data_IF_096314574105
#
_entry.id   IF_096314574105
#
_cell.length_a   1.000
_cell.length_b   1.000
_cell.length_c   1.000
_cell.angle_alpha   90.00
_cell.angle_beta   90.00
_cell.angle_gamma   90.00
#
_symmetry.space_group_name_H-M   'P 1'
#
loop_
_entity.id
_entity.type
_entity.pdbx_description
1 polymer ?
#
# COMPACT_ATOMS: atom_id res chain seq x y z
N UNK A 1 18.50 13.40 -40.67
CA UNK A 1 17.40 12.37 -39.66
C UNK A 1 17.31 12.39 -38.56
N UNK A 2 16.56 13.10 -37.48
CA UNK A 2 16.62 12.06 -36.22
C UNK A 2 15.37 11.29 -36.19
N UNK A 3 15.18 9.86 -36.17
CA UNK A 3 14.71 9.19 -35.42
C UNK A 3 13.76 9.57 -34.49
N UNK A 4 12.50 9.27 -34.67
CA UNK A 4 11.21 9.49 -33.50
C UNK A 4 11.71 8.72 -32.32
N UNK A 5 11.78 7.74 -32.15
CA UNK A 5 12.78 7.07 -31.07
C UNK A 5 13.95 7.53 -29.90
N UNK A 6 14.58 7.97 -30.83
CA UNK A 6 15.66 8.63 -29.91
C UNK A 6 15.57 9.98 -28.92
N UNK A 7 14.33 10.37 -28.92
CA UNK A 7 13.60 11.42 -28.48
C UNK A 7 12.42 11.00 -27.31
N UNK A 8 12.23 9.66 -27.46
CA UNK A 8 11.03 9.19 -26.37
C UNK A 8 12.01 8.38 -25.13
N UNK A 9 13.21 7.87 -26.01
CA UNK A 9 14.33 6.95 -24.84
C UNK A 9 14.86 8.16 -23.84
N UNK A 10 15.37 9.53 -25.07
CA UNK A 10 16.06 10.46 -23.98
C UNK A 10 14.44 11.14 -22.87
N UNK A 11 12.98 11.25 -23.64
CA UNK A 11 12.23 11.63 -22.35
C UNK A 11 12.00 10.64 -21.25
N UNK A 12 12.13 9.35 -22.08
CA UNK A 12 11.91 8.50 -20.29
C UNK A 12 13.12 8.04 -19.58
N UNK A 13 14.55 8.30 -20.15
CA UNK A 13 15.35 8.40 -19.31
C UNK A 13 15.81 9.74 -18.45
N UNK A 14 15.12 11.36 -18.88
CA UNK A 14 15.22 12.08 -17.90
C UNK A 14 13.78 11.97 -17.08
N UNK A 15 12.69 10.95 -17.87
CA UNK A 15 11.32 11.02 -16.05
C UNK A 15 12.21 9.65 -15.02
N UNK A 16 13.10 8.99 -15.53
CA UNK A 16 13.64 8.15 -14.59
C UNK A 16 14.54 8.59 -13.38
N UNK A 17 15.38 9.38 -14.15
CA UNK A 17 16.43 10.14 -13.50
C UNK A 17 16.30 11.44 -12.32
N UNK A 18 15.06 11.68 -13.09
CA UNK A 18 13.96 12.86 -12.55
C UNK A 18 13.57 12.03 -11.31
N UNK A 19 12.95 10.84 -11.24
CA UNK A 19 11.99 10.23 -10.19
C UNK A 19 13.52 9.81 -9.32
N UNK A 20 14.45 9.27 -9.37
CA UNK A 20 15.73 8.91 -8.60
C UNK A 20 16.21 10.02 -7.85
N UNK A 21 16.04 11.40 -8.63
CA UNK A 21 16.57 12.59 -8.01
C UNK A 21 15.69 13.05 -6.49
N UNK A 22 14.14 13.38 -6.85
CA UNK A 22 13.14 13.33 -6.15
C UNK A 22 13.40 12.66 -4.84
N UNK A 23 13.25 11.11 -5.54
CA UNK A 23 12.95 10.24 -4.22
C UNK A 23 14.64 10.09 -3.04
N UNK A 24 15.29 10.45 -3.73
CA UNK A 24 16.64 10.80 -2.74
C UNK A 24 16.50 12.24 -1.84
N UNK A 25 15.90 13.39 -2.70
CA UNK A 25 16.12 14.45 -2.12
C UNK A 25 14.89 14.96 -0.87
N UNK A 26 14.22 13.86 -1.42
CA UNK A 26 12.76 13.84 -0.08
C UNK A 26 13.25 12.87 0.56
N UNK A 27 14.01 11.89 0.83
CA UNK A 27 14.17 10.67 1.38
C UNK A 27 13.15 9.69 1.90
N UNK A 28 12.81 9.62 0.27
CA UNK A 28 11.75 8.23 0.38
C UNK A 28 12.15 6.98 1.12
N UNK A 29 13.16 6.69 0.91
CA UNK A 29 13.78 5.50 1.59
C UNK A 29 13.50 5.61 3.49
N UNK A 30 13.76 6.64 3.70
CA UNK A 30 13.56 6.54 5.16
C UNK A 30 12.16 7.11 5.60
N UNK A 31 11.21 7.39 4.96
CA UNK A 31 9.82 7.91 4.62
C UNK A 31 9.39 6.48 4.45
N UNK A 32 9.39 5.56 3.69
CA UNK A 32 9.50 4.07 3.77
C UNK A 32 9.33 3.39 4.91
N UNK A 33 10.81 3.60 5.26
CA UNK A 33 11.12 2.86 6.98
C UNK A 33 9.62 3.28 8.02
N UNK A 34 9.81 4.22 8.05
CA UNK A 34 8.74 5.00 9.07
C UNK A 34 7.09 4.47 8.73
N UNK A 35 6.49 4.42 7.06
CA UNK A 35 5.12 3.82 7.31
C UNK A 35 5.25 2.11 7.51
N UNK A 36 6.55 1.46 6.67
CA UNK A 36 6.67 0.51 7.40
C UNK A 36 6.67 -0.42 8.92
N UNK A 37 7.41 0.72 9.77
CA UNK A 37 7.13 -0.16 10.95
C UNK A 37 5.62 0.89 11.46
N UNK A 38 4.97 1.51 11.27
CA UNK A 38 4.03 1.96 11.77
C UNK A 38 2.88 0.50 11.33
N UNK A 39 2.89 -0.06 9.85
CA UNK A 39 2.23 -1.05 9.28
C UNK A 39 2.73 -2.13 10.32
N UNK A 40 3.87 -2.39 10.35
CA UNK A 40 3.79 -3.83 11.33
C UNK A 40 3.12 -3.93 12.69
N UNK A 41 3.58 -2.32 13.05
CA UNK A 41 3.31 -2.85 14.44
C UNK A 41 1.55 -2.21 14.87
N UNK A 42 0.86 -2.36 13.61
CA UNK A 42 -0.84 -2.31 13.15
C UNK A 42 -1.19 -3.59 12.66
N UNK A 43 -0.56 -4.64 12.44
CA UNK A 43 -0.56 -6.30 11.90
C UNK A 43 -0.67 -6.86 13.06
N UNK A 44 -0.52 -6.76 14.47
CA UNK A 44 -0.66 -7.40 15.46
C UNK A 44 -2.22 -7.52 15.92
N UNK A 45 -2.98 -6.00 16.34
CA UNK A 45 -3.88 -6.08 16.87
C UNK A 45 -4.96 -6.13 15.25
N UNK A 46 -4.78 -6.33 14.29
CA UNK A 46 -5.56 -6.46 13.50
C UNK A 46 -5.65 -7.73 13.33
N UNK A 47 -4.73 -8.74 13.11
CA UNK A 47 -4.98 -10.23 13.04
C UNK A 47 -6.18 -11.00 14.39
N UNK A 48 -5.75 -10.17 15.32
CA UNK A 48 -6.60 -10.24 16.76
C UNK A 48 -7.83 -10.59 16.17
N UNK A 49 -8.36 -9.29 15.63
CA UNK A 49 -9.67 -8.66 15.30
C UNK A 49 -10.23 -9.45 14.56
N UNK A 50 -9.06 -9.51 13.19
CA UNK A 50 -9.80 -10.41 12.26
C UNK A 50 -10.19 -11.93 12.61
N UNK A 51 -9.26 -12.44 13.64
CA UNK A 51 -9.76 -13.61 14.09
C UNK A 51 -10.94 -13.59 14.83
N UNK A 52 -11.29 -12.82 15.55
CA UNK A 52 -12.49 -12.72 16.56
C UNK A 52 -13.83 -12.36 15.70
N UNK A 53 -13.16 -11.44 14.59
CA UNK A 53 -14.52 -11.37 14.34
C UNK A 53 -14.80 -12.56 13.52
N UNK A 54 -13.97 -13.32 12.04
CA UNK A 54 -13.97 -14.65 11.98
C UNK A 54 -14.87 -15.93 12.80
N UNK A 55 -14.16 -15.40 13.84
CA UNK A 55 -15.31 -16.39 14.95
C UNK A 55 -16.23 -16.14 15.39
N UNK A 56 -17.02 -14.83 15.35
CA UNK A 56 -18.04 -14.18 15.57
C UNK A 56 -18.97 -14.52 14.61
N UNK A 57 -18.57 -14.14 13.35
CA UNK A 57 -19.59 -14.33 12.25
C UNK A 57 -19.45 -15.88 11.53
N UNK A 58 -18.57 -16.86 11.62
CA UNK A 58 -18.47 -17.85 10.92
C UNK A 58 -18.24 -18.94 11.93
N UNK A 59 -18.23 -19.07 13.35
CA UNK A 59 -17.89 -19.86 14.17
C UNK A 59 -16.64 -21.12 14.64
N UNK A 60 -16.70 -22.10 14.50
CA UNK A 60 -15.27 -23.07 14.65
C UNK A 60 -15.31 -23.13 13.54
N UNK A 61 -16.22 -23.42 12.01
CA UNK A 61 -16.25 -23.78 10.62
C UNK A 61 -15.33 -22.57 10.28
N UNK A 62 -14.81 -21.58 10.52
CA UNK A 62 -14.04 -20.28 9.72
C UNK A 62 -12.76 -20.11 10.54
N UNK A 63 -12.64 -20.48 11.96
CA UNK A 63 -11.31 -20.44 12.49
C UNK A 63 -10.68 -21.68 11.95
N UNK A 64 -11.07 -22.88 11.59
CA UNK A 64 -10.79 -24.34 11.45
C UNK A 64 -10.42 -23.78 9.43
N UNK A 65 -10.76 -23.34 8.78
CA UNK A 65 -10.44 -22.37 7.47
C UNK A 65 -9.38 -21.65 7.69
N UNK A 66 -9.68 -20.35 8.60
CA UNK A 66 -7.96 -19.91 9.13
C UNK A 66 -7.00 -20.29 9.10
N UNK A 67 -7.20 -21.56 10.11
CA UNK A 67 -5.64 -22.37 10.29
C UNK A 67 -5.14 -22.98 9.29
N UNK A 68 -6.03 -23.76 8.44
CA UNK A 68 -5.94 -24.65 7.77
C UNK A 68 -5.19 -23.51 6.49
N UNK A 69 -5.63 -22.71 6.03
CA UNK A 69 -5.34 -21.60 5.19
C UNK A 69 -3.93 -20.93 5.49
N UNK A 70 -3.37 -20.59 6.72
CA UNK A 70 -1.94 -20.25 7.41
C UNK A 70 -0.96 -20.52 7.83
N UNK A 71 -1.81 -22.10 8.21
CA UNK A 71 -1.00 -23.54 8.60
C UNK A 71 0.19 -23.59 7.56
N UNK A 72 0.21 -23.25 6.75
CA UNK A 72 1.22 -23.58 5.15
C UNK A 72 2.26 -22.62 5.06
N UNK A 73 1.63 -21.39 5.73
CA UNK A 73 2.54 -20.12 5.99
C UNK A 73 3.52 -19.66 7.30
N UNK A 74 2.91 -20.08 8.36
CA UNK A 74 3.41 -20.05 10.01
C UNK A 74 3.84 -21.00 10.17
N UNK A 75 5.43 -21.21 10.80
CA UNK A 75 5.92 -21.62 11.57
C UNK A 75 5.23 -22.50 12.72
N UNK A 76 5.41 -23.59 13.16
CA UNK A 76 4.67 -24.44 14.25
C UNK A 76 4.60 -23.66 15.75
N UNK A 77 5.45 -22.51 15.97
CA UNK A 77 5.03 -21.66 16.75
C UNK A 77 4.47 -20.48 16.56
N UNK A 78 4.20 -20.04 15.37
CA UNK A 78 3.58 -18.92 14.52
C UNK A 78 1.91 -19.88 14.55
N UNK A 79 2.00 -21.26 14.67
CA UNK A 79 0.45 -21.68 14.57
C UNK A 79 0.24 -21.82 16.00
N UNK A 80 0.77 -22.21 16.95
CA UNK A 80 0.34 -22.48 18.20
C UNK A 80 -0.22 -20.77 19.09
N UNK A 81 0.73 -19.99 18.68
CA UNK A 81 0.31 -18.59 18.85
C UNK A 81 -1.23 -18.08 18.08
N UNK A 82 -1.31 -18.44 17.07
CA UNK A 82 -2.39 -17.82 16.46
C UNK A 82 -3.71 -19.20 17.15
N UNK A 83 -3.60 -20.48 17.16
CA UNK A 83 -4.20 -21.30 17.99
C UNK A 83 -4.65 -21.19 19.51
N UNK A 84 -3.91 -20.42 20.39
CA UNK A 84 -3.77 -19.51 21.94
C UNK A 84 -4.87 -18.65 21.44
N UNK A 85 -4.46 -17.51 20.34
CA UNK A 85 -5.03 -16.54 20.35
C UNK A 85 -6.76 -16.28 19.67
N UNK A 86 -6.82 -17.67 19.03
CA UNK A 86 -8.75 -18.19 18.48
C UNK A 86 -9.07 -18.43 19.98
N UNK A 87 -8.43 -19.02 20.47
CA UNK A 87 -8.75 -19.60 21.81
C UNK A 87 -9.49 -19.08 22.91
N UNK A 88 -9.00 -17.79 23.07
CA UNK A 88 -8.65 -16.82 24.03
C UNK A 88 -9.70 -15.77 23.54
N UNK A 89 -9.87 -15.51 22.30
CA UNK A 89 -10.58 -14.83 21.68
C UNK A 89 -12.64 -14.49 22.26
N UNK A 90 -12.88 -15.86 22.67
CA UNK A 90 -14.42 -15.60 22.62
C UNK A 90 -14.17 -15.58 24.61
N UNK A 91 -14.11 -15.45 25.25
CA UNK A 91 -13.72 -15.74 26.73
C UNK A 91 -13.91 -14.27 27.12
N UNK A 92 -12.99 -13.08 26.27
CA UNK A 92 -12.38 -11.51 27.03
C UNK A 92 -12.91 -10.53 26.33
N UNK A 93 -13.91 -10.67 26.85
CA UNK A 93 -14.44 -8.98 25.96
C UNK A 93 -13.46 -8.02 26.12
N UNK A 94 -12.99 -7.75 27.64
CA UNK A 94 -11.99 -6.56 27.61
C UNK A 94 -10.84 -6.26 26.57
N UNK A 95 -10.17 -8.01 26.11
CA UNK A 95 -9.23 -7.47 25.55
C UNK A 95 -9.64 -7.24 23.85
N UNK A 96 -11.23 -7.73 23.77
CA UNK A 96 -10.82 -6.91 22.29
C UNK A 96 -11.19 -5.78 21.98
N UNK A 97 -12.11 -4.86 23.13
CA UNK A 97 -11.80 -3.37 22.90
C UNK A 97 -10.28 -2.77 23.48
N UNK A 98 -9.67 -3.69 24.18
CA UNK A 98 -8.04 -2.89 23.71
C UNK A 98 -7.47 -3.52 22.39
N UNK A 99 -7.87 -4.08 22.35
CA UNK A 99 -7.29 -4.66 20.72
C UNK A 99 -7.88 -3.45 19.57
N UNK A 100 -9.21 -3.41 19.30
CA UNK A 100 -9.95 -1.82 19.06
C UNK A 100 -8.94 -0.74 18.99
N UNK A 101 -8.84 -0.31 20.49
CA UNK A 101 -8.07 1.09 20.57
C UNK A 101 -6.79 0.61 19.77
N UNK A 102 -5.71 -0.17 19.95
CA UNK A 102 -4.64 0.04 19.72
C UNK A 102 -4.54 -0.44 18.00
N UNK A 103 -5.83 -1.08 17.45
CA UNK A 103 -5.98 -1.21 15.82
C UNK A 103 -5.97 0.09 15.53
N UNK A 104 -7.18 1.00 15.69
CA UNK A 104 -7.34 2.33 15.66
C UNK A 104 -6.49 3.32 15.40
N UNK A 105 -5.50 2.99 16.40
CA UNK A 105 -4.62 3.75 16.61
C UNK A 105 -3.65 3.78 15.65
N UNK A 106 -3.18 2.05 15.32
CA UNK A 106 -2.19 1.71 14.60
C UNK A 106 -2.50 2.13 13.10
N UNK A 107 -3.67 2.18 12.97
CA UNK A 107 -4.20 2.44 11.31
C UNK A 107 -3.79 4.04 11.25
N UNK A 108 -4.56 4.71 12.55
CA UNK A 108 -4.41 6.52 11.87
C UNK A 108 -2.89 6.57 12.03
N UNK A 109 -1.99 6.13 12.88
CA UNK A 109 -0.70 6.48 12.62
C UNK A 109 -0.02 6.01 10.91
N UNK A 110 -0.38 4.59 10.64
CA UNK A 110 -0.09 4.66 8.86
C UNK A 110 -0.56 5.58 8.13
N UNK A 111 -1.66 6.00 8.51
CA UNK A 111 -2.28 7.23 7.43
C UNK A 111 -1.93 7.99 7.32
N UNK A 112 -1.62 8.83 8.95
CA UNK A 112 -0.78 10.25 9.25
C UNK A 112 0.76 9.65 8.75
N UNK A 113 1.10 8.74 8.98
CA UNK A 113 2.65 8.59 8.22
C UNK A 113 2.86 8.70 6.61
N UNK A 114 1.67 8.05 6.34
CA UNK A 114 1.16 8.16 4.50
C UNK A 114 1.17 9.80 3.80
N UNK A 115 0.20 10.72 4.99
CA UNK A 115 -0.01 12.16 4.85
C UNK A 115 1.42 12.85 4.63
N UNK A 116 1.93 12.47 5.79
CA UNK A 116 3.21 13.36 5.99
C UNK A 116 3.98 13.05 4.99
N UNK A 117 4.11 12.01 4.44
CA UNK A 117 5.37 11.46 3.56
C UNK A 117 4.47 12.18 2.08
N UNK A 118 3.64 11.89 1.87
CA UNK A 118 2.94 12.64 0.32
C UNK A 118 3.49 14.47 0.54
N UNK A 119 2.77 14.91 1.70
CA UNK A 119 2.69 16.75 1.78
C UNK A 119 3.94 16.84 1.51
N UNK A 120 5.11 16.38 2.24
CA UNK A 120 6.74 16.42 2.54
C UNK A 120 7.20 16.23 0.88
N UNK A 121 6.52 14.85 0.04
CA UNK A 121 6.63 14.49 -1.56
C UNK A 121 6.42 16.08 -2.56
N UNK A 122 4.74 16.38 -2.28
CA UNK A 122 4.94 17.34 -2.93
C UNK A 122 5.31 18.97 -2.82
N UNK A 123 5.57 19.11 -1.20
CA UNK A 123 5.65 20.26 -0.94
C UNK A 123 4.58 20.95 -0.67
N UNK A 124 3.88 20.37 0.32
CA UNK A 124 2.26 21.17 0.13
C UNK A 124 2.80 21.51 1.72
N UNK A 125 2.27 22.83 1.65
CA UNK A 125 2.07 23.83 2.95
C UNK A 125 0.65 23.87 4.24
N UNK A 126 -0.29 23.28 3.46
CA UNK A 126 -1.31 23.18 3.92
C UNK A 126 -1.44 22.45 5.55
N UNK A 127 -1.63 22.76 6.17
CA UNK A 127 -1.15 22.53 7.65
C UNK A 127 -1.57 21.37 7.86
N UNK A 128 -0.70 20.31 8.03
CA UNK A 128 -0.54 19.01 8.35
C UNK A 128 -1.21 19.04 10.24
N UNK A 129 -2.55 19.22 10.29
CA UNK A 129 -2.91 19.60 11.51
C UNK A 129 -3.73 17.95 11.50
N UNK A 130 -3.91 17.39 12.50
CA UNK A 130 -4.50 15.93 13.33
C UNK A 130 -6.00 16.05 12.87
N UNK A 131 -6.70 16.88 12.59
CA UNK A 131 -7.94 16.89 12.18
C UNK A 131 -8.14 16.61 10.61
N UNK A 132 -7.16 17.18 9.95
CA UNK A 132 -7.09 16.87 8.43
C UNK A 132 -6.43 15.37 8.14
N UNK A 133 -5.58 15.29 8.78
CA UNK A 133 -5.44 13.99 9.01
C UNK A 133 -6.16 12.71 8.64
N UNK A 134 -6.65 13.13 9.61
CA UNK A 134 -7.55 11.86 10.52
C UNK A 134 -8.37 12.09 9.14
N UNK A 135 -9.68 13.49 8.83
CA UNK A 135 -10.22 13.10 7.57
C UNK A 135 -9.76 12.82 6.60
N UNK A 136 -8.86 12.94 5.88
CA UNK A 136 -7.74 12.11 4.80
C UNK A 136 -7.47 10.82 4.80
N UNK A 137 -7.44 10.37 5.90
CA UNK A 137 -7.41 8.87 6.63
C UNK A 137 -8.55 8.15 6.24
N UNK A 138 -9.72 9.03 6.62
CA UNK A 138 -10.96 8.13 6.59
C UNK A 138 -11.57 8.24 5.09
N UNK A 139 -11.37 9.04 4.26
CA UNK A 139 -11.92 9.47 3.08
C UNK A 139 -11.00 8.20 2.51
N UNK A 140 -9.88 7.93 2.54
CA UNK A 140 -8.99 7.23 2.00
C UNK A 140 -9.19 5.73 1.96
N UNK A 141 -9.57 5.60 3.64
CA UNK A 141 -9.46 4.31 3.89
C UNK A 141 -11.51 3.46 3.36
N UNK A 142 -12.28 4.30 3.27
CA UNK A 142 -13.20 4.39 2.42
C UNK A 142 -13.55 3.93 1.20
N UNK A 143 -12.74 4.86 0.81
CA UNK A 143 -12.59 4.89 -1.02
C UNK A 143 -11.39 3.38 -1.68
N UNK A 144 -10.60 2.96 -0.31
CA UNK A 144 -9.73 2.01 -0.75
C UNK A 144 -10.62 0.40 -0.47
N UNK A 145 -11.75 0.79 0.44
CA UNK A 145 -12.56 -0.01 0.83
C UNK A 145 -14.09 -0.50 -0.25
N UNK A 146 -13.89 0.96 -0.56
CA UNK A 146 -15.05 0.64 -2.18
C UNK A 146 -14.67 0.67 -3.63
N UNK A 147 -13.45 0.66 -3.58
CA UNK A 147 -12.55 0.64 -4.71
C UNK A 147 -12.22 -1.16 -4.57
N UNK A 148 -12.04 -2.06 -3.70
CA UNK A 148 -11.46 -3.05 -3.33
C UNK A 148 -13.05 -3.84 -3.89
N UNK A 149 -14.43 -3.38 -3.18
CA UNK A 149 -15.15 -4.40 -3.43
C UNK A 149 -15.44 -4.14 -5.18
N UNK A 150 -15.46 -2.80 -5.36
CA UNK A 150 -15.43 -2.60 -6.57
C UNK A 150 -14.93 -3.68 -7.79
N UNK A 151 -13.40 -3.88 -7.19
CA UNK A 151 -12.53 -5.01 -8.02
C UNK A 151 -12.75 -6.07 -7.98
N UNK A 152 -13.44 -7.07 -6.56
CA UNK A 152 -13.71 -7.95 -6.01
C UNK A 152 -15.41 -8.34 -7.18
N UNK A 153 -16.30 -7.03 -7.62
CA UNK A 153 -17.55 -7.37 -7.88
C UNK A 153 -17.01 -7.58 -9.73
N UNK A 154 -16.46 -6.76 -10.01
CA UNK A 154 -15.89 -7.05 -11.50
C UNK A 154 -14.61 -8.25 -11.68
N UNK A 155 -14.42 -8.74 -11.15
CA UNK A 155 -13.52 -10.33 -11.03
C UNK A 155 -14.37 -11.16 -10.70
N UNK A 156 -15.84 -11.76 -10.50
CA UNK A 156 -16.98 -11.97 -10.95
C UNK A 156 -17.29 -12.11 -12.31
N UNK A 157 -17.38 -10.63 -12.69
CA UNK A 157 -18.04 -11.14 -14.16
C UNK A 157 -16.98 -11.70 -15.54
N UNK A 158 -15.61 -11.66 -14.91
CA UNK A 158 -14.76 -12.31 -16.20
C UNK A 158 -15.09 -13.16 -16.48
N UNK A 159 -14.93 -14.36 -15.52
CA UNK A 159 -15.19 -15.84 -16.02
C UNK A 159 -16.03 -15.69 -17.32
N UNK A 160 -17.31 -14.89 -16.94
CA UNK A 160 -18.31 -15.04 -18.15
C UNK A 160 -18.44 -13.95 -19.32
N UNK A 161 -17.00 -13.56 -19.82
CA UNK A 161 -17.06 -12.98 -21.31
C UNK A 161 -16.64 -14.10 -22.02
N UNK A 162 -17.09 -14.97 -22.82
CA UNK A 162 -16.32 -15.80 -23.73
C UNK A 162 -15.55 -15.25 -24.60
N UNK A 163 -14.87 -16.09 -25.26
CA UNK A 163 -13.71 -15.62 -26.28
C UNK A 163 -12.83 -14.34 -26.31
N UNK A 164 -11.95 -14.42 -24.83
CA UNK A 164 -11.36 -12.99 -24.63
C UNK A 164 -9.82 -13.36 -25.55
N UNK A 165 -9.44 -12.77 -26.46
CA UNK A 165 -8.03 -12.36 -27.23
C UNK A 165 -6.81 -12.39 -25.93
N UNK A 166 -5.86 -13.31 -25.95
CA UNK A 166 -4.81 -13.11 -25.42
C UNK A 166 -4.83 -13.22 -23.94
N UNK A 167 -5.84 -13.89 -22.60
CA UNK A 167 -6.03 -14.36 -21.72
C UNK A 167 -4.93 -14.20 -20.84
N UNK A 168 -3.64 -14.46 -20.97
CA UNK A 168 -2.71 -13.57 -20.09
C UNK A 168 -2.09 -12.31 -20.22
N UNK A 169 -2.09 -11.82 -21.07
CA UNK A 169 -2.30 -10.62 -21.54
C UNK A 169 -3.78 -9.51 -20.66
N UNK A 170 -4.45 -9.98 -20.58
CA UNK A 170 -5.53 -9.59 -20.20
C UNK A 170 -5.52 -9.46 -19.09
N UNK A 171 -5.18 -10.64 -18.55
CA UNK A 171 -5.09 -10.89 -16.62
C UNK A 171 -4.48 -10.06 -16.06
N UNK A 172 -2.84 -9.80 -16.81
CA UNK A 172 -1.93 -8.87 -16.43
C UNK A 172 -2.61 -7.63 -16.43
N UNK A 173 -3.16 -6.96 -17.31
CA UNK A 173 -3.32 -5.88 -17.86
C UNK A 173 -4.71 -5.34 -16.90
N UNK A 174 -5.67 -6.29 -16.50
CA UNK A 174 -6.71 -6.15 -15.39
C UNK A 174 -5.91 -6.01 -14.10
N UNK A 175 -4.95 -6.93 -13.81
CA UNK A 175 -4.80 -6.98 -12.43
C UNK A 175 -3.71 -5.32 -12.38
N UNK A 176 -3.32 -4.56 -13.36
CA UNK A 176 -2.86 -3.36 -13.13
C UNK A 176 -3.74 -2.00 -12.95
N UNK A 177 -5.11 -3.01 -13.85
CA UNK A 177 -5.78 -1.76 -13.92
C UNK A 177 -7.00 -1.51 -12.55
N UNK A 178 -6.95 -2.42 -11.62
CA UNK A 178 -7.78 -2.85 -10.73
C UNK A 178 -6.62 -2.55 -9.45
N UNK A 179 -5.23 -2.16 -9.20
CA UNK A 179 -4.42 -2.14 -8.77
C UNK A 179 -4.23 -0.77 -8.87
N UNK A 180 -3.99 0.07 -9.73
CA UNK A 180 -4.50 1.09 -9.95
C UNK A 180 -5.65 2.15 -9.99
N UNK A 181 -6.74 1.05 -9.69
CA UNK A 181 -8.20 1.50 -9.12
C UNK A 181 -7.93 1.86 -7.75
N UNK A 182 -7.24 0.31 -6.99
CA UNK A 182 -6.99 0.58 -5.72
C UNK A 182 -5.81 1.79 -5.10
N UNK A 183 -5.76 2.03 -5.83
CA UNK A 183 -4.06 3.06 -5.34
C UNK A 183 -4.46 4.62 -5.54
N UNK A 184 -5.58 5.03 -6.56
CA UNK A 184 -5.57 6.34 -6.96
C UNK A 184 -6.46 6.74 -5.68
N UNK A 185 -6.85 6.34 -4.93
CA UNK A 185 -7.26 7.42 -3.78
C UNK A 185 -6.24 8.24 -3.10
N UNK A 186 -5.43 7.31 -2.90
CA UNK A 186 -3.95 7.17 -2.21
C UNK A 186 -3.46 8.30 -2.80
N UNK A 187 -3.17 8.00 -3.93
CA UNK A 187 -2.55 9.63 -5.01
C UNK A 187 -3.52 11.08 -4.89
N UNK A 188 -4.74 10.37 -4.85
CA UNK A 188 -5.56 11.91 -5.28
C UNK A 188 -5.85 12.37 -3.92
N UNK A 189 -5.91 12.00 -2.41
CA UNK A 189 -6.23 12.85 -1.23
C UNK A 189 -5.25 13.12 -0.75
N UNK A 190 -4.36 12.14 -0.77
CA UNK A 190 -2.82 12.96 1.15
C UNK A 190 -1.84 13.39 -0.16
N UNK A 191 -1.59 13.69 -1.04
CA UNK A 191 -1.12 15.01 -1.35
C UNK A 191 -0.99 16.51 -0.82
N UNK A 192 -2.59 16.68 -0.28
CA UNK A 192 -2.82 17.68 0.11
C UNK A 192 -3.09 18.80 -0.96
N UNK A 193 -2.78 18.88 -2.22
CA UNK A 193 -2.78 19.63 -3.30
C UNK A 193 -4.40 19.64 -4.40
N UNK A 194 -3.97 20.47 -4.73
CA UNK A 194 -5.41 20.39 -5.74
C UNK A 194 -5.21 19.93 -6.76
N UNK A 195 -4.69 18.92 -7.15
CA UNK A 195 -4.81 17.86 -7.76
C UNK A 195 -5.88 17.12 -9.09
N UNK A 196 -5.67 17.43 -10.07
CA UNK A 196 -6.84 16.51 -10.74
C UNK A 196 -6.83 14.82 -11.39
N UNK A 197 -7.49 14.31 -11.22
CA UNK A 197 -7.68 12.89 -11.47
C UNK A 197 -6.42 12.06 -12.37
N UNK A 198 -6.21 12.79 -13.28
CA UNK A 198 -5.44 12.89 -14.69
C UNK A 198 -3.57 12.67 -13.93
N UNK A 199 -3.99 13.56 -13.32
CA UNK A 199 -2.37 14.35 -12.52
C UNK A 199 -2.11 13.13 -11.61
N UNK A 200 -2.88 12.38 -10.91
CA UNK A 200 -3.05 11.42 -9.53
C UNK A 200 -2.55 9.94 -10.04
N UNK A 201 -3.13 9.55 -11.59
CA UNK A 201 -3.04 8.44 -11.77
C UNK A 201 -1.56 7.83 -12.59
N UNK A 202 -0.94 8.69 -12.98
CA UNK A 202 0.77 7.96 -13.62
C UNK A 202 0.99 7.19 -12.06
N UNK A 203 0.83 8.21 -10.50
CA UNK A 203 1.79 7.82 -9.79
C UNK A 203 0.76 6.40 -9.43
N UNK A 204 -0.63 6.63 -9.50
CA UNK A 204 -1.15 5.10 -9.37
C UNK A 204 -0.90 4.02 -9.73
N UNK A 205 -0.56 4.20 -11.25
CA UNK A 205 -0.56 3.21 -12.41
C UNK A 205 1.46 2.66 -11.99
N UNK A 206 2.10 3.53 -11.28
CA UNK A 206 3.40 3.16 -11.35
C UNK A 206 3.47 2.41 -9.84
N UNK A 207 2.52 2.71 -9.25
CA UNK A 207 2.28 1.76 -7.99
C UNK A 207 1.38 0.87 -7.89
N UNK A 208 0.67 0.37 -8.68
CA UNK A 208 0.47 -0.78 -9.25
C UNK A 208 1.42 -1.44 -10.34
N UNK A 209 2.26 -1.51 -11.00
CA UNK A 209 3.43 -1.94 -11.33
C UNK A 209 4.09 -2.70 -10.42
N UNK A 210 4.89 -1.63 -10.04
CA UNK A 210 5.56 -1.66 -8.80
C UNK A 210 5.26 -2.93 -7.33
N UNK A 211 3.80 -2.78 -7.26
CA UNK A 211 3.56 -3.64 -6.38
C UNK A 211 3.37 -5.29 -6.79
N UNK A 212 2.77 -4.88 -8.52
CA UNK A 212 2.68 -6.58 -9.08
C UNK A 212 4.14 -6.99 -9.04
N UNK A 213 5.18 -6.26 -8.95
CA UNK A 213 6.19 -6.70 -9.71
C UNK A 213 7.38 -7.04 -7.97
N UNK A 214 6.76 -6.48 -6.72
CA UNK A 214 6.83 -6.85 -5.66
C UNK A 214 6.60 -8.00 -4.90
N UNK A 215 5.07 -8.23 -5.43
CA UNK A 215 4.85 -9.34 -5.01
C UNK A 215 5.63 -10.47 -5.70
N UNK A 216 5.55 -10.57 -7.04
CA UNK A 216 6.43 -11.42 -8.05
C UNK A 216 7.60 -11.85 -7.66
N UNK A 217 8.34 -10.42 -6.71
CA UNK A 217 9.62 -10.96 -6.42
C UNK A 217 9.94 -11.54 -5.28
N UNK A 218 8.86 -11.11 -4.37
CA UNK A 218 8.83 -12.02 -2.73
C UNK A 218 7.89 -13.29 -3.13
N UNK A 219 7.42 -13.81 -4.26
CA UNK A 219 7.07 -15.23 -4.66
C UNK A 219 8.65 -15.90 -4.90
N UNK A 220 9.51 -15.37 -5.91
CA UNK A 220 10.42 -15.95 -6.23
C UNK A 220 11.47 -15.95 -4.77
N UNK A 221 11.26 -15.04 -3.69
CA UNK A 221 12.35 -15.03 -3.14
C UNK A 221 12.01 -16.52 -1.72
N UNK A 222 10.52 -16.42 -1.76
CA UNK A 222 10.01 -17.25 -0.50
C UNK A 222 10.04 -19.28 -1.08
N UNK A 223 9.96 -19.70 -2.69
CA UNK A 223 10.18 -20.42 -3.57
C UNK A 223 11.84 -21.03 -3.02
N UNK A 224 12.70 -19.92 -3.34
CA UNK A 224 13.90 -20.61 -3.33
C UNK A 224 14.93 -20.31 -1.88
N UNK A 225 13.78 -19.48 -1.01
CA UNK A 225 14.43 -19.44 0.43
C UNK A 225 14.04 -20.75 1.12
N UNK A 226 14.87 -21.55 2.15
CA UNK A 226 14.73 -22.97 3.06
C UNK A 226 14.86 -22.25 3.55
N UNK A 227 14.48 -20.76 4.26
CA UNK A 227 14.14 -20.07 5.40
C UNK A 227 13.76 -20.22 7.13
N UNK A 228 12.29 -21.03 6.51
CA UNK A 228 11.54 -21.33 7.52
C UNK A 228 12.58 -22.39 8.08
N UNK A 229 13.85 -23.05 7.90
CA UNK A 229 13.89 -23.40 8.61
C UNK A 229 15.14 -22.90 9.91
N UNK A 230 16.03 -21.52 8.86
CA UNK A 230 16.91 -21.38 9.83
C UNK A 230 17.12 -20.16 10.48
N UNK A 231 15.70 -19.16 10.69
CA UNK A 231 15.34 -18.63 11.36
C UNK A 231 13.97 -17.95 11.97
N UNK A 232 13.24 -19.21 11.93
CA UNK A 232 11.73 -19.76 12.40
C UNK A 232 11.00 -18.05 12.00
N UNK A 233 10.51 -17.90 12.99
CA UNK A 233 10.01 -16.48 13.50
C UNK A 233 10.31 -15.17 13.22
N UNK A 234 11.68 -15.32 14.06
CA UNK A 234 12.37 -13.96 13.51
C UNK A 234 12.50 -13.89 11.74
N UNK A 235 12.96 -14.77 11.01
CA UNK A 235 13.11 -14.90 9.61
C UNK A 235 12.01 -14.18 9.07
N UNK A 236 11.08 -14.43 9.15
CA UNK A 236 8.93 -14.19 9.00
C UNK A 236 8.95 -12.70 9.48
N UNK A 237 9.35 -12.22 10.55
CA UNK A 237 9.47 -10.71 11.15
C UNK A 237 10.05 -10.10 9.54
N UNK A 238 11.27 -10.25 9.91
CA UNK A 238 12.34 -9.73 9.10
C UNK A 238 11.96 -9.72 7.58
N UNK A 239 11.14 -10.98 7.04
CA UNK A 239 10.78 -10.57 5.91
C UNK A 239 9.47 -9.84 5.52
N UNK A 240 8.42 -9.91 6.87
CA UNK A 240 7.38 -9.09 6.83
C UNK A 240 7.52 -7.57 6.98
N UNK A 241 8.66 -7.49 7.59
CA UNK A 241 8.88 -5.66 7.56
C UNK A 241 9.55 -5.15 6.56
N UNK A 242 10.69 -5.82 5.79
CA UNK A 242 11.12 -5.84 3.94
C UNK A 242 9.95 -5.64 2.90
N UNK A 243 8.89 -6.56 3.01
CA UNK A 243 7.55 -6.74 2.20
C UNK A 243 6.97 -5.31 2.74
N UNK A 244 6.61 -4.94 3.86
CA UNK A 244 5.88 -3.44 3.87
C UNK A 244 7.28 -2.35 4.18
N UNK A 245 8.29 -2.47 3.96
CA UNK A 245 8.77 -1.29 3.45
C UNK A 245 9.22 -1.25 2.00
N UNK A 246 9.25 -2.34 1.17
CA UNK A 246 9.40 -2.07 -0.31
C UNK A 246 8.22 -1.49 -1.07
N UNK A 247 6.69 -2.00 -0.32
CA UNK A 247 5.50 -1.94 -0.12
C UNK A 247 5.54 -0.53 -0.17
N UNK A 248 5.35 0.33 0.68
CA UNK A 248 5.85 1.75 0.84
C UNK A 248 6.74 2.43 0.16
N UNK A 249 7.74 2.19 -0.19
CA UNK A 249 8.55 2.59 -1.19
C UNK A 249 7.83 2.85 -2.69
N UNK A 250 7.10 1.21 -2.81
CA UNK A 250 6.41 1.86 -4.26
C UNK A 250 5.63 2.59 -4.18
N UNK A 251 4.56 2.79 -3.11
CA UNK A 251 3.71 4.11 -3.27
C UNK A 251 4.20 5.07 -3.50
N UNK A 252 5.45 5.68 -2.28
CA UNK A 252 6.20 6.94 -2.34
C UNK A 252 6.68 7.11 -3.75
N UNK A 253 7.40 6.42 -4.68
CA UNK A 253 7.99 6.33 -6.02
C UNK A 253 6.99 6.98 -7.28
N UNK A 254 5.65 6.40 -6.49
CA UNK A 254 4.51 6.91 -7.56
C UNK A 254 4.34 8.06 -7.70
N UNK A 255 4.95 8.60 -6.34
CA UNK A 255 3.80 9.91 -5.45
C UNK A 255 5.65 10.87 -6.30
N UNK A 256 6.79 10.53 -6.26
CA UNK A 256 7.77 11.12 -6.83
C UNK A 256 7.37 11.46 -8.58
N UNK A 257 6.73 9.99 -9.08
CA UNK A 257 6.96 10.13 -10.55
C UNK A 257 5.78 11.38 -10.55
N UNK A 258 4.49 11.44 -10.11
CA UNK A 258 3.69 12.21 -10.36
C UNK A 258 4.47 13.88 -9.90
N UNK A 259 4.93 14.21 -8.84
CA UNK A 259 5.73 15.24 -8.96
C UNK A 259 6.83 15.77 -10.46
N UNK A 260 7.26 14.77 -10.59
CA UNK A 260 8.29 14.91 -12.28
C UNK A 260 7.77 15.28 -13.17
N UNK A 261 6.62 14.70 -13.09
CA UNK A 261 5.63 14.33 -14.43
C UNK A 261 4.71 15.77 -14.88
N UNK A 262 4.62 16.30 -13.41
CA UNK A 262 3.86 17.81 -13.23
C UNK A 262 4.32 19.09 -13.90
N UNK A 263 6.28 18.55 -13.75
CA UNK A 263 6.79 19.61 -14.05
C UNK A 263 6.97 20.39 -12.48
N UNK A 264 8.58 20.36 -11.63
CA UNK A 264 8.64 21.38 -10.56
C UNK A 264 7.67 23.04 -11.03
N UNK A 265 6.36 22.91 -11.36
CA UNK A 265 6.00 24.54 -10.34
C UNK A 265 6.86 24.78 -9.37
N UNK A 266 8.05 25.73 -9.64
CA UNK A 266 8.24 26.30 -8.58
C UNK A 266 7.15 27.17 -7.70
N UNK A 267 7.18 27.23 -6.76
CA UNK A 267 5.94 27.74 -5.98
C UNK A 267 5.73 29.02 -6.57
N UNK A 268 4.05 29.36 -7.23
CA UNK A 268 3.72 30.94 -7.75
C UNK A 268 3.61 31.71 -6.61
N UNK A 269 4.27 31.82 -5.35
CA UNK A 269 4.32 32.65 -4.46
C UNK A 269 5.37 34.04 -4.11
N UNK A 270 6.55 34.02 -5.00
CA UNK A 270 7.49 34.97 -5.28
C UNK A 270 7.24 36.17 -6.14
N UNK A 271 6.42 36.42 -6.57
CA UNK A 271 5.62 37.20 -7.74
C UNK A 271 4.78 38.41 -7.19
N UNK A 272 4.06 38.05 -6.31
CA UNK A 272 2.99 39.08 -5.58
C UNK A 272 4.14 39.75 -4.60
N UNK A 273 5.32 39.60 -4.44
CA UNK A 273 5.93 41.07 -3.36
C UNK A 273 6.79 42.14 -4.16
N UNK A 274 6.93 42.36 -5.21
CA UNK A 274 7.50 43.16 -5.88
C UNK A 274 6.79 44.14 -6.47
N UNK A 275 5.49 44.12 -5.92
CA UNK A 275 4.49 45.56 -6.63
C UNK A 275 3.96 45.78 -5.78
N UNK A 276 4.67 46.20 -4.44
CA UNK A 276 3.81 47.27 -3.94
C UNK A 276 5.16 48.14 -3.18
#
# INVERSE_FOLDING_TARGET
MSFPYARSAERATRIVRGVVREARTKNVAFMAGSIAYSAFVSLLPLVLLLVIAASVVGGESLAGRVRSATGSYLSPTGQSLLADSISQAGSQTGLSVLGIVVLLWGVFRVLRALDTAFSAIYDTQRRNDLPNQFKDGAVVLVALGAAFLAVLAAATILPFVPNIPFPGLVRSASLILALSVVFLPVFYVFPDADLSLRMALPGAVVAAIGWALLNAGFGVYVAYSSTQDLYGVIGGVILLITFLYFGALVILIGAATNVVLMGRRAPASAETAKVQ
#
